data_IF_566537284554
#
_entry.id   IF_566537284554
#
_cell.length_a   1.000
_cell.length_b   1.000
_cell.length_c   1.000
_cell.angle_alpha   90.00
_cell.angle_beta   90.00
_cell.angle_gamma   90.00
#
_symmetry.space_group_name_H-M   'P 1'
#
loop_
_entity.id
_entity.type
_entity.pdbx_description
1 polymer ?
#
# COMPACT_ATOMS: atom_id res chain seq x y z
N UNK A 1 66.13 16.80 18.62
CA UNK A 1 65.31 15.85 18.49
C UNK A 1 63.88 16.11 17.96
N UNK A 2 63.80 15.32 16.55
CA UNK A 2 62.60 15.42 16.29
C UNK A 2 61.75 14.18 16.10
N UNK A 3 59.92 14.73 16.62
CA UNK A 3 59.23 13.99 17.16
C UNK A 3 58.75 12.95 15.60
N UNK A 4 58.57 12.04 14.85
CA UNK A 4 58.29 11.29 14.25
C UNK A 4 56.09 11.41 13.78
N UNK A 5 56.40 11.41 12.82
CA UNK A 5 54.81 10.74 12.26
C UNK A 5 53.70 11.17 12.81
N UNK A 6 52.71 11.01 11.85
CA UNK A 6 51.68 11.30 11.99
C UNK A 6 50.93 10.16 10.85
N UNK A 7 50.34 9.57 11.90
CA UNK A 7 48.97 9.43 11.50
C UNK A 7 48.36 8.74 10.27
N UNK A 8 49.12 7.24 9.96
CA UNK A 8 47.91 6.37 9.29
C UNK A 8 47.32 5.48 9.96
N UNK A 9 46.24 6.08 10.42
CA UNK A 9 45.22 4.64 11.00
C UNK A 9 44.01 4.76 9.85
N UNK A 10 44.52 3.29 9.25
CA UNK A 10 43.69 2.49 8.08
C UNK A 10 42.51 1.78 8.26
N UNK A 11 41.38 2.68 7.66
CA UNK A 11 39.94 2.05 8.28
C UNK A 11 39.88 0.63 8.21
N UNK A 12 38.32 0.21 9.13
CA UNK A 12 37.65 -0.84 8.65
C UNK A 12 36.44 -1.28 9.75
N UNK A 13 35.31 -1.16 9.26
CA UNK A 13 34.15 -2.04 9.73
C UNK A 13 33.30 -1.09 10.87
N UNK A 14 32.36 -0.06 10.35
CA UNK A 14 31.10 -0.90 10.55
C UNK A 14 29.96 0.21 9.58
N UNK A 15 30.19 -0.59 7.88
CA UNK A 15 29.43 -0.22 7.18
C UNK A 15 28.19 -1.29 7.36
N UNK A 16 26.87 -0.81 8.13
CA UNK A 16 25.91 -1.07 8.16
C UNK A 16 25.47 -0.51 6.79
N UNK A 17 24.87 -1.73 5.45
CA UNK A 17 24.47 -1.66 4.19
C UNK A 17 22.60 -0.88 4.55
N UNK A 18 22.64 0.57 4.26
CA UNK A 18 21.43 1.39 3.96
C UNK A 18 21.59 1.63 2.39
N UNK A 19 20.96 0.70 2.07
CA UNK A 19 20.55 0.77 0.50
C UNK A 19 20.04 1.73 0.36
N UNK A 20 20.31 2.95 -0.77
CA UNK A 20 19.66 3.69 -0.89
C UNK A 20 18.27 3.63 -1.88
N UNK A 21 18.01 2.37 -1.73
CA UNK A 21 16.81 2.16 -2.27
C UNK A 21 15.07 2.58 -1.24
N UNK A 22 16.03 2.72 0.18
CA UNK A 22 14.69 2.84 1.20
C UNK A 22 13.92 4.37 0.90
N UNK A 23 14.55 5.34 0.50
CA UNK A 23 14.69 6.89 0.53
C UNK A 23 14.40 7.15 -0.44
N UNK A 24 14.43 6.18 -1.69
CA UNK A 24 13.49 6.85 -3.19
C UNK A 24 12.10 6.06 -2.95
N UNK A 25 11.76 4.41 -2.61
CA UNK A 25 10.53 3.73 -1.92
C UNK A 25 9.72 4.73 -1.08
N UNK A 26 10.34 5.57 -0.14
CA UNK A 26 9.86 6.28 0.40
C UNK A 26 9.17 7.50 0.20
N UNK A 27 9.83 7.86 -0.86
CA UNK A 27 8.73 8.93 -1.65
C UNK A 27 7.40 8.45 -2.67
N UNK A 28 8.25 7.50 -3.31
CA UNK A 28 6.90 6.96 -3.54
C UNK A 28 5.88 6.56 -3.42
N UNK A 29 6.15 5.69 -1.99
CA UNK A 29 5.02 5.70 -0.77
C UNK A 29 4.05 6.63 -0.96
N UNK A 30 4.38 7.67 -0.93
CA UNK A 30 2.91 9.06 -0.62
C UNK A 30 2.57 9.33 -1.89
N UNK A 31 3.79 9.93 -3.11
CA UNK A 31 3.48 10.63 -4.26
C UNK A 31 2.58 9.68 -4.97
N UNK A 32 2.40 8.50 -5.17
CA UNK A 32 1.66 7.61 -6.01
C UNK A 32 0.24 7.52 -5.22
N UNK A 33 -0.11 7.23 -3.84
CA UNK A 33 -1.46 7.07 -3.43
C UNK A 33 -2.28 8.09 -3.55
N UNK A 34 -1.52 9.46 -3.48
CA UNK A 34 -1.92 10.59 -3.62
C UNK A 34 -2.45 10.97 -4.76
N UNK A 35 -1.82 10.81 -5.60
CA UNK A 35 -2.42 10.79 -7.16
C UNK A 35 -3.62 9.81 -7.44
N UNK A 36 -3.93 8.44 -6.77
CA UNK A 36 -4.61 7.38 -6.80
C UNK A 36 -6.34 8.37 -6.58
N UNK A 37 -5.80 9.64 -5.46
CA UNK A 37 -7.34 9.88 -5.05
C UNK A 37 -7.80 11.39 -6.08
N UNK A 38 -7.16 11.37 -6.85
CA UNK A 38 -7.44 12.33 -8.08
C UNK A 38 -8.08 11.74 -8.96
N UNK A 39 -7.79 10.38 -9.61
CA UNK A 39 -8.30 9.37 -9.85
C UNK A 39 -10.04 9.41 -9.82
N UNK A 40 -10.44 9.45 -8.53
CA UNK A 40 -11.66 9.31 -8.20
C UNK A 40 -12.74 10.72 -9.24
N UNK A 41 -11.80 11.69 -9.20
CA UNK A 41 -12.84 12.90 -10.07
C UNK A 41 -12.76 12.87 -11.35
N UNK A 42 -12.07 11.83 -12.26
CA UNK A 42 -12.51 10.80 -13.51
C UNK A 42 -13.45 10.37 -14.03
N UNK A 43 -14.34 10.49 -14.74
CA UNK A 43 -15.40 9.27 -14.79
C UNK A 43 -15.12 8.01 -15.50
N UNK A 44 -15.55 7.20 -14.82
CA UNK A 44 -15.49 5.56 -15.38
C UNK A 44 -14.28 4.63 -14.52
N UNK A 45 -13.59 5.46 -13.79
CA UNK A 45 -12.69 5.06 -12.47
C UNK A 45 -12.89 4.43 -11.84
N UNK A 46 -13.74 5.27 -10.80
CA UNK A 46 -14.64 4.26 -9.74
C UNK A 46 -15.32 3.28 -10.23
N UNK A 47 -15.00 1.97 -9.28
CA UNK A 47 -15.64 0.75 -9.16
C UNK A 47 -17.55 1.00 -8.65
N UNK A 48 -18.27 0.89 -9.82
CA UNK A 48 -19.94 0.80 -9.08
C UNK A 48 -19.79 -0.25 -8.50
N UNK A 49 -19.74 -1.42 -8.52
CA UNK A 49 -19.95 -2.65 -8.73
C UNK A 49 -18.23 -3.47 -7.68
N UNK A 50 -18.50 -4.86 -7.09
CA UNK A 50 -17.58 -5.21 -6.97
C UNK A 50 -16.78 -5.88 -7.55
N UNK A 51 -15.22 -6.10 -7.98
CA UNK A 51 -14.93 -7.24 -9.01
C UNK A 51 -15.73 -9.06 -8.33
N UNK A 52 -15.90 -9.37 -9.60
CA UNK A 52 -16.78 -10.82 -9.62
C UNK A 52 -15.68 -11.48 -9.02
N UNK A 53 -14.64 -11.79 -9.21
CA UNK A 53 -13.67 -12.58 -8.50
C UNK A 53 -12.65 -11.58 -7.61
N UNK A 54 -12.15 -12.02 -6.60
CA UNK A 54 -11.55 -11.47 -5.58
C UNK A 54 -9.96 -12.78 -5.59
N UNK A 55 -8.87 -12.21 -5.20
CA UNK A 55 -8.18 -13.46 -5.14
C UNK A 55 -7.97 -13.58 -3.79
N UNK A 56 -7.84 -15.02 -2.65
CA UNK A 56 -8.16 -15.42 -1.51
C UNK A 56 -7.00 -14.89 -0.85
N UNK A 57 -5.74 -14.09 -1.39
CA UNK A 57 -4.96 -13.37 -0.86
C UNK A 57 -4.65 -12.29 -1.21
N UNK A 58 -4.24 -11.53 -0.81
CA UNK A 58 -4.04 -9.48 -1.32
C UNK A 58 -3.24 -9.24 -0.38
N UNK A 59 -2.25 -8.55 -0.90
CA UNK A 59 -1.81 -6.97 -0.02
C UNK A 59 -2.59 -6.05 0.18
N UNK A 60 -2.13 -5.98 1.37
CA UNK A 60 -3.10 -4.23 1.72
C UNK A 60 -1.67 -3.23 2.49
N UNK A 61 -1.97 -2.03 1.77
CA UNK A 61 -0.95 -1.19 2.60
C UNK A 61 -1.13 -0.16 2.70
N UNK A 62 -1.10 0.56 4.18
CA UNK A 62 -1.25 1.51 5.03
C UNK A 62 -0.22 2.73 4.27
N UNK A 63 -0.97 4.13 3.58
CA UNK A 63 -0.29 4.95 2.86
C UNK A 63 1.31 5.29 3.76
N UNK A 64 1.97 5.63 3.00
CA UNK A 64 3.31 5.58 3.63
C UNK A 64 4.02 4.84 4.91
N UNK A 65 3.07 3.79 4.62
CA UNK A 65 3.42 2.94 6.04
C UNK A 65 4.24 1.17 4.85
N UNK A 66 3.83 0.25 6.10
CA UNK A 66 4.30 -1.18 5.50
C UNK A 66 2.98 -1.79 5.17
N UNK A 67 3.06 -2.68 4.11
CA UNK A 67 2.47 -3.63 2.90
C UNK A 67 2.24 -4.68 4.36
N UNK A 68 0.90 -5.03 4.10
CA UNK A 68 0.65 -6.70 5.07
C UNK A 68 0.01 -7.27 3.86
N UNK A 69 0.26 -8.89 4.60
CA UNK A 69 -0.93 -10.01 4.10
C UNK A 69 -2.18 -9.41 4.65
N UNK A 70 -2.95 -9.91 3.80
CA UNK A 70 -4.49 -10.44 3.66
C UNK A 70 -5.47 -11.02 3.30
N UNK A 71 -6.31 -11.34 4.31
CA UNK A 71 -6.94 -12.78 3.60
C UNK A 71 -8.57 -11.95 2.99
N UNK A 72 -8.78 -12.75 1.86
CA UNK A 72 -9.99 -12.43 1.31
C UNK A 72 -11.14 -13.34 1.84
N UNK A 73 -12.41 -12.84 2.18
CA UNK A 73 -13.70 -13.57 2.26
C UNK A 73 -14.95 -12.65 1.44
N UNK A 74 -15.93 -13.90 1.01
CA UNK A 74 -17.08 -13.38 1.13
C UNK A 74 -18.12 -13.00 2.41
N UNK A 75 -19.02 -11.96 2.24
CA UNK A 75 -20.03 -11.80 3.53
C UNK A 75 -20.97 -11.13 2.36
N UNK A 76 -22.36 -11.93 2.63
CA UNK A 76 -23.91 -11.32 2.37
C UNK A 76 -23.58 -10.42 2.18
N UNK A 77 -23.12 -9.25 2.75
CA UNK A 77 -22.85 -7.57 2.35
C UNK A 77 -21.94 -7.34 1.75
N UNK A 78 -20.92 -7.93 0.83
CA UNK A 78 -19.80 -7.88 -0.02
C UNK A 78 -18.46 -8.39 0.51
N UNK A 79 -17.74 -7.79 -0.13
CA UNK A 79 -16.29 -8.41 0.06
C UNK A 79 -15.55 -8.02 1.31
N UNK A 80 -14.85 -8.71 1.70
CA UNK A 80 -14.18 -8.54 3.43
C UNK A 80 -12.53 -9.27 3.24
N UNK A 81 -11.65 -8.04 3.53
CA UNK A 81 -10.63 -7.68 3.66
C UNK A 81 -10.19 -8.28 5.05
N UNK A 82 -9.50 -9.04 5.67
CA UNK A 82 -8.92 -9.51 6.95
C UNK A 82 -7.36 -9.29 6.74
N UNK A 83 -6.80 -8.33 7.02
CA UNK A 83 -5.29 -7.65 7.53
C UNK A 83 -4.44 -8.78 8.45
N UNK A 84 -4.14 -9.74 8.21
CA UNK A 84 -3.08 -10.70 9.05
C UNK A 84 -2.08 -9.55 9.78
N UNK A 85 -2.18 -9.68 10.98
CA UNK A 85 -1.35 -9.15 12.17
C UNK A 85 -1.98 -7.30 12.30
N UNK A 86 -1.15 -6.82 13.61
CA UNK A 86 -1.35 -5.72 13.66
C UNK A 86 -0.92 -4.99 13.01
N UNK A 87 -1.56 -3.37 12.94
CA UNK A 87 -0.98 -2.44 11.57
C UNK A 87 -0.21 -1.86 12.99
N UNK A 88 0.90 -0.48 12.40
CA UNK A 88 1.27 0.48 13.50
C UNK A 88 0.22 1.27 14.03
N UNK A 89 0.42 1.92 15.12
CA UNK A 89 -1.00 2.96 15.59
C UNK A 89 -1.25 4.14 15.09
N UNK A 90 -0.28 4.44 13.94
CA UNK A 90 -0.15 5.75 13.43
C UNK A 90 0.15 5.52 11.92
N UNK A 91 -0.20 6.04 10.90
CA UNK A 91 -1.52 6.57 10.36
C UNK A 91 -2.54 5.27 11.02
N UNK A 92 -3.97 6.00 11.23
CA UNK A 92 -4.78 5.12 11.80
C UNK A 92 -6.07 5.56 10.41
N UNK A 93 -5.89 4.13 10.00
CA UNK A 93 -6.47 3.92 8.28
C UNK A 93 -8.65 4.58 9.32
N UNK A 94 -9.26 5.02 8.36
CA UNK A 94 -10.48 5.39 8.19
C UNK A 94 -11.09 4.82 6.47
N UNK A 95 -10.76 4.17 5.97
CA UNK A 95 -11.07 3.70 4.65
C UNK A 95 -10.34 2.89 3.91
N UNK A 96 -10.41 1.94 3.11
CA UNK A 96 -9.20 1.38 2.34
C UNK A 96 -9.95 1.47 0.57
N UNK A 97 -9.13 1.78 -0.26
CA UNK A 97 -9.23 1.76 -1.65
C UNK A 97 -8.97 0.32 -2.16
N UNK A 98 -9.51 -0.55 -3.01
CA UNK A 98 -9.17 -1.93 -3.75
C UNK A 98 -8.82 -1.07 -5.17
N UNK A 99 -7.73 -1.50 -5.36
CA UNK A 99 -6.90 -1.09 -6.38
C UNK A 99 -7.25 -2.14 -7.57
N UNK A 100 -8.10 -2.16 -8.49
CA UNK A 100 -8.36 -3.07 -10.10
C UNK A 100 -7.39 -2.63 -11.46
N UNK A 101 -7.34 -3.45 -11.84
CA UNK A 101 -6.96 -2.92 -13.22
C UNK A 101 -7.41 -3.87 -14.55
N UNK A 102 -8.09 -3.17 -15.11
CA UNK A 102 -8.82 -3.95 -16.44
C UNK A 102 -8.22 -5.51 -17.14
N UNK A 103 -6.55 -5.31 -17.04
CA UNK A 103 -5.47 -6.70 -17.79
C UNK A 103 -5.07 -7.57 -16.52
N UNK A 104 -4.72 -6.78 -15.26
CA UNK A 104 -3.91 -7.63 -14.31
C UNK A 104 -5.03 -7.90 -12.92
N UNK A 105 -6.46 -7.86 -13.19
CA UNK A 105 -7.12 -7.84 -12.28
C UNK A 105 -6.92 -7.20 -11.14
N UNK A 106 -7.37 -7.42 -9.56
CA UNK A 106 -7.45 -7.23 -8.25
C UNK A 106 -6.17 -7.22 -8.18
N UNK A 107 -5.31 -5.79 -7.45
CA UNK A 107 -4.48 -5.36 -7.44
C UNK A 107 -3.93 -5.50 -6.20
N UNK A 108 -4.93 -5.16 -4.94
CA UNK A 108 -4.65 -4.87 -3.40
C UNK A 108 -5.36 -3.67 -3.10
N UNK A 109 -4.99 -3.17 -2.06
CA UNK A 109 -5.83 -2.17 -0.89
C UNK A 109 -5.16 -1.51 0.03
N UNK A 110 -5.03 -0.23 -0.84
CA UNK A 110 -4.78 1.14 0.07
C UNK A 110 -5.39 1.44 1.01
N UNK A 111 -4.72 1.83 2.49
CA UNK A 111 -5.31 2.11 3.61
C UNK A 111 -5.24 3.62 3.78
N UNK A 112 -6.41 4.11 4.26
CA UNK A 112 -6.20 5.99 3.43
C UNK A 112 -6.27 6.64 5.08
N UNK A 113 -6.14 7.40 5.23
CA UNK A 113 -6.48 8.25 6.88
C UNK A 113 -7.86 9.04 6.80
N UNK A 114 -8.93 8.96 7.25
CA UNK A 114 -9.81 9.89 7.53
C UNK A 114 -11.41 9.57 6.78
N UNK A 115 -12.07 10.12 5.70
CA UNK A 115 -13.26 9.65 5.67
C UNK A 115 -13.10 9.09 3.94
N UNK A 116 -14.26 8.35 4.26
CA UNK A 116 -14.45 7.68 2.13
C UNK A 116 -14.07 9.15 1.32
N UNK A 117 -14.18 8.51 -0.03
CA UNK A 117 -14.64 9.41 -0.88
C UNK A 117 -15.95 9.76 -0.93
N UNK A 118 -16.18 10.81 -0.74
CA UNK A 118 -18.13 11.28 -0.82
C UNK A 118 -18.52 11.08 -2.44
N UNK A 119 -19.20 9.87 -2.00
CA UNK A 119 -20.07 9.92 -4.01
C UNK A 119 -19.47 8.16 -4.13
N UNK A 120 -18.47 7.66 -4.14
CA UNK A 120 -17.88 6.77 -4.06
C UNK A 120 -18.45 5.52 -3.40
N UNK A 121 -19.39 4.51 -4.26
CA UNK A 121 -19.91 3.00 -3.68
C UNK A 121 -19.10 2.67 -2.47
N UNK A 122 -19.19 1.35 -1.89
CA UNK A 122 -18.87 0.93 -0.93
C UNK A 122 -19.04 -0.87 -0.96
N UNK A 123 -17.82 -1.25 -1.59
CA UNK A 123 -17.74 -2.45 -2.22
C UNK A 123 -17.94 -3.83 -1.24
N UNK A 124 -17.46 -3.06 0.31
CA UNK A 124 -17.15 -4.15 1.01
C UNK A 124 -16.74 -3.21 2.28
N UNK A 125 -15.71 -4.26 3.28
CA UNK A 125 -15.00 -3.80 4.59
C UNK A 125 -13.65 -4.23 4.15
N UNK A 126 -12.97 -3.43 5.21
CA UNK A 126 -11.23 -3.61 5.08
C UNK A 126 -11.67 -4.38 7.10
N UNK A 127 -10.82 -5.33 8.07
CA UNK A 127 -10.93 -5.87 8.72
C UNK A 127 -9.68 -5.62 9.66
N UNK A 128 -9.46 -4.72 10.57
CA UNK A 128 -8.03 -4.81 11.35
C UNK A 128 -7.90 -4.82 12.62
N UNK A 129 -7.85 -6.28 13.21
CA UNK A 129 -8.23 -6.19 14.34
C UNK A 129 -9.28 -6.23 14.69
N UNK A 130 -9.89 -5.17 15.39
CA UNK A 130 -11.27 -4.99 16.14
C UNK A 130 -11.84 -3.81 15.06
N UNK A 131 -11.12 -3.30 14.31
CA UNK A 131 -11.41 -1.72 13.26
C UNK A 131 -12.47 -2.90 12.01
N UNK A 132 -13.53 -1.89 11.71
CA UNK A 132 -13.85 -2.28 10.81
C UNK A 132 -14.28 -1.32 9.70
N UNK A 133 -13.57 -0.88 8.30
CA UNK A 133 -13.78 0.12 7.63
C UNK A 133 -13.80 -0.10 6.82
N UNK A 134 -14.69 1.04 5.57
CA UNK A 134 -15.31 0.96 4.44
C UNK A 134 -14.22 0.82 3.25
N UNK A 135 -14.72 -0.29 2.58
CA UNK A 135 -13.79 -0.33 1.54
C UNK A 135 -14.21 -0.04 -0.23
N UNK A 136 -13.69 1.36 -0.65
CA UNK A 136 -14.31 1.65 -1.82
C UNK A 136 -13.40 1.17 -3.22
N UNK A 137 -13.72 1.39 -4.62
CA UNK A 137 -12.59 0.51 -5.32
C UNK A 137 -12.86 1.88 -6.72
N UNK A 138 -11.21 1.80 -7.08
CA UNK A 138 -10.52 2.13 -8.51
C UNK A 138 -10.05 1.34 -9.37
N UNK A 139 -10.60 1.34 -10.71
CA UNK A 139 -10.21 0.90 -11.80
C UNK A 139 -9.30 1.79 -12.53
N UNK A 140 -7.90 1.24 -12.21
CA UNK A 140 -6.77 2.24 -13.24
C UNK A 140 -5.42 1.15 -13.09
N UNK A 141 -5.14 1.68 -14.30
CA UNK A 141 -3.33 1.31 -14.27
C UNK A 141 -2.56 1.70 -13.37
N UNK A 142 -2.34 0.54 -12.66
CA UNK A 142 -2.05 1.31 -11.28
C UNK A 142 0.04 1.04 -11.64
N UNK A 143 0.28 0.98 -12.70
CA UNK A 143 2.12 0.93 -13.10
C UNK A 143 2.28 2.65 -13.45
N UNK A 144 1.36 3.66 -13.67
CA UNK A 144 1.47 4.91 -14.17
C UNK A 144 1.75 5.77 -12.67
N UNK A 145 1.30 5.30 -11.71
CA UNK A 145 1.39 5.74 -10.38
C UNK A 145 2.28 4.99 -9.30
N UNK A 146 3.30 4.24 -9.57
CA UNK A 146 4.52 3.59 -8.53
C UNK A 146 5.82 3.30 -9.55
N UNK A 147 6.64 3.47 -8.78
CA UNK A 147 7.92 2.84 -9.39
C UNK A 147 8.07 1.56 -9.58
N UNK A 148 8.69 1.01 -10.48
CA UNK A 148 8.50 -0.70 -10.66
C UNK A 148 9.78 -0.69 -9.74
N UNK A 149 10.29 -0.67 -9.14
CA UNK A 149 11.38 -0.92 -8.38
C UNK A 149 10.43 -0.91 -6.81
N UNK A 150 9.78 0.21 -6.62
CA UNK A 150 8.88 0.40 -5.48
C UNK A 150 7.17 0.15 -5.52
N UNK A 151 6.57 -0.83 -5.74
CA UNK A 151 5.54 -1.28 -6.19
C UNK A 151 4.99 -1.24 -4.67
N UNK A 152 3.67 -0.35 -4.96
CA UNK A 152 2.65 -0.52 -3.64
C UNK A 152 2.15 -2.08 -2.93
N UNK A 153 2.32 -2.75 -4.10
CA UNK A 153 1.82 -4.78 -3.70
C UNK A 153 2.86 -5.52 -3.91
N UNK A 154 3.94 -5.64 -2.93
CA UNK A 154 4.90 -6.45 -3.53
C UNK A 154 4.29 -7.68 -3.58
N UNK A 155 4.88 -8.73 -4.22
CA UNK A 155 4.59 -10.20 -4.97
C UNK A 155 4.46 -11.04 -4.03
N UNK A 156 6.02 -10.84 -2.85
CA UNK A 156 5.91 -11.61 -2.28
C UNK A 156 4.42 -12.06 -0.60
N UNK A 157 3.66 -10.45 -0.77
CA UNK A 157 2.52 -10.75 0.25
C UNK A 157 1.42 -11.38 -0.68
N UNK A 158 1.18 -11.50 -1.59
CA UNK A 158 0.40 -12.25 -2.63
C UNK A 158 0.16 -13.02 -2.88
N UNK A 159 1.08 -14.19 -2.00
CA UNK A 159 1.19 -15.86 -2.59
C UNK A 159 0.70 -16.54 -1.25
#
# INVERSE_FOLDING_TARGET
>A
MRVPVCLSLVATLASCGWSNQGTRCGIFSLAGPTMLLEEFTKPGTTLSAAPATMPPVLAVRVVAGQAQRALVGNADSGWVVGVDGPLPDQPVPGFGVLLSDRVLGVQGVLLYEGLPIPGAPTLGSVHIGARVIPMIGLETQTAGFQDGRCPFFPDSLRR
#
